data_IF_216172342701
#
_entry.id   IF_216172342701
#
_cell.length_a   1.000
_cell.length_b   1.000
_cell.length_c   1.000
_cell.angle_alpha   90.00
_cell.angle_beta   90.00
_cell.angle_gamma   90.00
#
_symmetry.space_group_name_H-M   'P 1'
#
loop_
_entity.id
_entity.type
_entity.pdbx_description
1 polymer ?
#
# COMPACT_ATOMS: atom_id res chain seq x y z
N UNK A 1 6.84 1.02 -98.54
CA UNK A 1 5.76 1.29 -97.21
C UNK A 1 6.20 -0.15 -96.33
N UNK A 2 6.83 0.14 -95.50
CA UNK A 2 6.98 -1.13 -94.53
C UNK A 2 6.86 -0.50 -93.29
N UNK A 3 5.68 -1.01 -92.71
CA UNK A 3 5.27 -0.61 -91.40
C UNK A 3 5.91 -1.60 -90.28
N UNK A 4 7.10 -0.84 -89.32
CA UNK A 4 7.43 -1.08 -88.34
C UNK A 4 5.81 -1.15 -87.12
N UNK A 5 5.77 -2.36 -86.67
CA UNK A 5 4.43 -2.87 -85.95
C UNK A 5 5.81 -3.39 -84.34
N UNK A 6 5.73 -2.01 -83.59
CA UNK A 6 6.44 -2.34 -81.73
C UNK A 6 5.35 -2.62 -81.31
N UNK A 7 5.29 -3.57 -80.78
CA UNK A 7 4.81 -4.23 -79.45
C UNK A 7 5.86 -3.94 -78.39
N UNK A 8 4.77 -3.15 -77.24
CA UNK A 8 5.40 -2.62 -76.34
C UNK A 8 4.35 -3.64 -75.42
N UNK A 9 5.49 -4.39 -74.71
CA UNK A 9 4.62 -5.15 -73.24
C UNK A 9 4.98 -4.17 -72.00
N UNK A 10 3.80 -3.75 -71.84
CA UNK A 10 3.59 -3.55 -70.39
C UNK A 10 3.74 -3.95 -69.25
N UNK A 11 5.13 -4.35 -68.49
CA UNK A 11 5.34 -5.17 -67.56
C UNK A 11 4.83 -4.37 -66.09
N UNK A 12 3.50 -5.16 -65.73
CA UNK A 12 2.94 -4.75 -64.19
C UNK A 12 3.58 -5.46 -63.02
N UNK A 13 4.47 -5.01 -62.74
CA UNK A 13 4.94 -5.51 -61.78
C UNK A 13 3.95 -5.49 -60.15
N UNK A 14 3.87 -6.51 -59.67
CA UNK A 14 2.70 -6.80 -58.30
C UNK A 14 3.76 -7.00 -57.31
N UNK A 15 3.92 -5.38 -56.55
CA UNK A 15 4.10 -5.88 -55.00
C UNK A 15 3.57 -6.35 -54.12
N UNK A 16 3.58 -7.44 -53.74
CA UNK A 16 3.11 -8.15 -52.86
C UNK A 16 3.96 -7.90 -51.41
N UNK A 17 3.16 -7.34 -50.42
CA UNK A 17 3.26 -7.23 -49.05
C UNK A 17 3.10 -8.00 -48.40
N UNK A 18 4.01 -9.16 -47.86
CA UNK A 18 4.12 -10.10 -46.25
C UNK A 18 3.49 -9.43 -45.28
N UNK A 19 2.95 -10.50 -44.79
CA UNK A 19 2.26 -10.23 -43.73
C UNK A 19 3.50 -9.78 -42.67
N UNK A 20 3.06 -8.67 -41.89
CA UNK A 20 4.32 -8.45 -40.64
C UNK A 20 3.49 -8.96 -39.57
N UNK A 21 2.34 -9.22 -39.00
CA UNK A 21 1.70 -9.87 -37.99
C UNK A 21 0.81 -11.20 -38.11
N UNK A 22 0.80 -11.97 -36.91
CA UNK A 22 -0.62 -12.79 -36.93
C UNK A 22 -1.74 -11.90 -36.73
N UNK A 23 -2.67 -12.36 -38.22
CA UNK A 23 -4.42 -11.82 -37.79
C UNK A 23 -4.93 -12.72 -37.62
N UNK A 24 -5.74 -13.09 -36.20
CA UNK A 24 -6.82 -13.80 -36.30
C UNK A 24 -8.12 -12.74 -36.71
N UNK A 25 -8.57 -13.59 -37.29
CA UNK A 25 -10.17 -13.35 -37.78
C UNK A 25 -11.12 -14.16 -37.85
N UNK A 26 -10.95 -15.16 -37.15
CA UNK A 26 -11.74 -16.62 -36.26
C UNK A 26 -11.55 -17.28 -35.17
N UNK A 27 -11.88 -18.29 -35.38
CA UNK A 27 -11.86 -19.00 -33.89
C UNK A 27 -10.94 -19.70 -33.49
N UNK A 28 -9.70 -19.03 -33.34
CA UNK A 28 -8.36 -19.74 -33.20
C UNK A 28 -8.42 -19.82 -30.93
N UNK A 29 -8.26 -21.33 -31.13
CA UNK A 29 -8.34 -21.06 -29.79
C UNK A 29 -7.07 -22.44 -29.68
N UNK A 30 -6.65 -22.13 -28.72
CA UNK A 30 -5.41 -23.30 -27.82
C UNK A 30 -6.19 -23.91 -26.72
N UNK A 31 -6.33 -25.32 -27.36
CA UNK A 31 -6.39 -26.58 -26.41
C UNK A 31 -5.52 -26.98 -25.20
N UNK A 32 -5.58 -27.38 -24.41
CA UNK A 32 -4.91 -27.74 -23.12
C UNK A 32 -3.71 -28.87 -23.26
N UNK A 33 -2.39 -28.40 -22.71
CA UNK A 33 -1.39 -28.87 -23.43
C UNK A 33 -0.77 -28.50 -25.20
N UNK A 34 -1.52 -27.22 -25.85
CA UNK A 34 -1.09 -26.85 -26.54
C UNK A 34 -0.09 -25.85 -25.89
N UNK A 35 0.79 -25.40 -27.51
CA UNK A 35 1.99 -24.45 -27.22
C UNK A 35 1.59 -23.16 -28.53
N UNK A 36 1.74 -21.72 -28.44
CA UNK A 36 1.79 -21.03 -29.47
C UNK A 36 2.92 -20.14 -28.97
N UNK A 37 3.40 -19.49 -29.66
CA UNK A 37 4.82 -19.08 -29.85
C UNK A 37 4.84 -18.09 -31.07
N UNK A 38 4.12 -16.23 -30.74
CA UNK A 38 4.32 -15.41 -31.18
C UNK A 38 5.77 -14.95 -31.42
N UNK A 39 6.30 -14.87 -32.32
CA UNK A 39 7.49 -13.87 -33.15
C UNK A 39 7.18 -12.81 -34.00
N UNK A 40 5.97 -12.30 -33.67
CA UNK A 40 5.60 -11.27 -34.42
C UNK A 40 4.16 -10.26 -33.63
N UNK A 41 4.19 -9.64 -34.70
CA UNK A 41 2.95 -8.54 -34.23
C UNK A 41 1.60 -9.61 -33.84
N UNK A 42 0.60 -9.39 -33.28
CA UNK A 42 -0.50 -9.74 -32.60
C UNK A 42 -1.84 -9.16 -33.30
N UNK A 43 -2.69 -9.19 -34.21
CA UNK A 43 -3.76 -8.52 -34.80
C UNK A 43 -5.13 -9.60 -34.42
N UNK A 44 -5.79 -8.84 -33.02
CA UNK A 44 -6.98 -10.03 -33.05
C UNK A 44 -8.64 -9.54 -33.37
N UNK A 45 -9.04 -9.86 -34.13
CA UNK A 45 -10.26 -9.41 -34.71
C UNK A 45 -11.26 -10.26 -34.80
N UNK A 46 -11.22 -11.20 -33.57
CA UNK A 46 -12.05 -11.90 -33.14
C UNK A 46 -12.20 -12.50 -31.67
N UNK A 47 -13.31 -12.86 -31.34
CA UNK A 47 -13.30 -13.53 -29.72
C UNK A 47 -12.05 -14.60 -29.59
N UNK A 48 -11.42 -14.59 -28.42
CA UNK A 48 -10.27 -15.42 -28.30
C UNK A 48 -10.43 -15.47 -26.13
N UNK A 49 -11.26 -16.46 -26.42
CA UNK A 49 -11.68 -16.58 -24.79
C UNK A 49 -11.33 -18.24 -24.83
N UNK A 50 -11.29 -18.89 -23.69
CA UNK A 50 -11.53 -20.13 -23.08
C UNK A 50 -10.46 -20.71 -22.84
N UNK A 51 -9.27 -19.64 -23.60
CA UNK A 51 -7.52 -20.36 -24.00
C UNK A 51 -7.20 -21.50 -22.81
N UNK A 52 -6.49 -23.19 -23.02
CA UNK A 52 -6.26 -23.60 -21.99
C UNK A 52 -4.22 -23.58 -21.70
N UNK A 53 -3.85 -23.15 -23.00
CA UNK A 53 -2.51 -23.54 -23.12
C UNK A 53 -1.59 -22.53 -23.45
N UNK A 54 -0.26 -22.72 -23.45
CA UNK A 54 0.77 -21.92 -23.09
C UNK A 54 0.67 -20.78 -24.22
N UNK A 55 0.37 -19.57 -24.04
CA UNK A 55 0.67 -18.02 -25.22
C UNK A 55 2.35 -17.96 -24.99
N UNK A 56 2.91 -17.76 -25.62
CA UNK A 56 4.64 -16.96 -25.42
C UNK A 56 4.78 -15.87 -26.33
N UNK A 57 5.27 -14.48 -25.91
CA UNK A 57 5.92 -13.62 -26.93
C UNK A 57 7.35 -13.38 -26.61
N UNK A 58 7.52 -13.98 -28.21
CA UNK A 58 9.40 -13.83 -28.16
C UNK A 58 9.92 -12.86 -29.46
N UNK A 59 10.97 -12.36 -28.78
CA UNK A 59 11.65 -11.34 -29.53
C UNK A 59 12.60 -10.51 -29.41
N UNK A 60 13.88 -10.07 -30.17
CA UNK A 60 13.92 -9.13 -29.93
C UNK A 60 13.74 -7.76 -30.13
N UNK A 61 13.07 -7.45 -31.17
CA UNK A 61 12.65 -6.56 -31.56
C UNK A 61 11.23 -5.90 -30.60
N UNK A 62 10.31 -5.12 -31.00
CA UNK A 62 9.33 -4.77 -29.82
C UNK A 62 8.04 -5.59 -30.90
N UNK A 63 7.50 -6.25 -30.23
CA UNK A 63 5.96 -6.97 -30.17
C UNK A 63 5.26 -5.86 -30.08
N UNK A 64 3.80 -5.97 -30.80
CA UNK A 64 2.18 -5.24 -30.60
C UNK A 64 1.35 -6.64 -30.41
N UNK A 65 0.36 -6.39 -29.57
CA UNK A 65 -0.97 -6.64 -29.62
C UNK A 65 -2.03 -5.69 -29.88
N UNK A 66 -2.52 -6.31 -31.03
CA UNK A 66 -3.49 -5.02 -31.32
C UNK A 66 -4.79 -5.59 -31.69
N UNK A 67 -5.92 -4.95 -32.06
CA UNK A 67 -7.02 -5.14 -32.95
C UNK A 67 -8.40 -5.10 -31.82
N UNK A 68 -9.51 -5.16 -32.51
CA UNK A 68 -10.59 -5.45 -31.72
C UNK A 68 -11.40 -5.69 -30.91
N UNK A 69 -11.14 -7.37 -30.68
CA UNK A 69 -11.42 -7.90 -29.48
C UNK A 69 -10.21 -8.15 -28.39
N UNK A 70 -10.57 -7.94 -27.14
CA UNK A 70 -9.64 -8.26 -26.08
C UNK A 70 -9.27 -9.64 -26.09
N UNK A 71 -7.71 -10.42 -26.24
CA UNK A 71 -7.98 -11.99 -26.45
C UNK A 71 -7.67 -12.40 -24.93
N UNK A 72 -8.11 -13.55 -24.24
CA UNK A 72 -7.42 -14.00 -23.47
C UNK A 72 -6.79 -15.07 -23.30
N UNK A 73 -5.47 -15.05 -22.77
CA UNK A 73 -4.60 -16.30 -23.00
C UNK A 73 -4.61 -17.17 -21.10
N UNK A 74 -4.09 -18.59 -21.64
CA UNK A 74 -4.27 -19.02 -20.05
C UNK A 74 -2.51 -19.02 -19.07
N UNK A 75 -1.92 -19.61 -19.94
CA UNK A 75 -0.30 -19.20 -19.53
C UNK A 75 0.29 -18.17 -20.42
N UNK A 76 0.71 -17.23 -20.23
CA UNK A 76 1.45 -16.11 -20.82
C UNK A 76 2.80 -16.31 -20.61
N UNK A 77 3.78 -16.33 -21.53
CA UNK A 77 5.45 -16.07 -21.33
C UNK A 77 5.51 -14.85 -22.53
N UNK A 78 6.80 -13.84 -21.84
CA UNK A 78 7.16 -12.84 -22.27
C UNK A 78 8.52 -12.59 -22.10
N UNK A 79 9.18 -12.98 -23.41
CA UNK A 79 10.29 -12.47 -23.71
C UNK A 79 10.98 -11.90 -25.18
N UNK A 80 10.44 -11.03 -24.96
CA UNK A 80 10.81 -9.11 -25.64
C UNK A 80 11.12 -8.58 -25.54
N UNK A 81 12.94 -8.62 -25.93
CA UNK A 81 13.98 -7.36 -25.32
C UNK A 81 13.33 -5.82 -24.98
N UNK A 82 12.77 -5.74 -26.45
CA UNK A 82 12.31 -4.27 -26.70
C UNK A 82 10.61 -4.44 -26.52
N UNK A 83 10.51 -4.93 -25.44
CA UNK A 83 8.54 -4.77 -25.01
C UNK A 83 7.83 -5.55 -25.81
N UNK A 84 6.92 -5.78 -24.99
CA UNK A 84 5.51 -6.01 -25.70
C UNK A 84 4.73 -4.91 -25.21
N UNK A 85 3.99 -4.35 -26.40
CA UNK A 85 3.35 -3.22 -26.37
C UNK A 85 1.80 -3.26 -26.54
N UNK A 86 0.87 -3.08 -25.77
CA UNK A 86 -0.66 -3.25 -25.49
C UNK A 86 -1.15 -1.32 -26.76
N UNK A 87 -1.51 -2.41 -27.74
CA UNK A 87 -2.42 -1.09 -28.12
C UNK A 87 -4.13 -1.62 -28.16
N UNK A 88 -4.21 -2.84 -27.78
CA UNK A 88 -5.90 -3.25 -27.02
C UNK A 88 -5.47 -4.46 -25.90
N UNK A 89 -5.99 -4.19 -24.90
CA UNK A 89 -6.69 -5.02 -23.31
C UNK A 89 -5.81 -6.12 -23.65
N UNK A 90 -5.51 -7.36 -22.62
CA UNK A 90 -5.39 -8.79 -22.57
C UNK A 90 -5.54 -9.19 -21.34
N UNK A 91 -5.99 -10.09 -21.26
CA UNK A 91 -6.58 -10.69 -20.19
C UNK A 91 -5.60 -12.50 -20.18
N UNK A 92 -5.38 -12.55 -19.03
CA UNK A 92 -5.12 -13.85 -18.44
C UNK A 92 -5.39 -14.41 -17.51
N UNK A 93 -5.76 -15.65 -17.50
CA UNK A 93 -6.31 -16.80 -16.64
C UNK A 93 -5.68 -17.65 -15.84
N UNK A 94 -4.42 -17.84 -15.86
CA UNK A 94 -3.59 -18.38 -15.49
C UNK A 94 -2.32 -17.68 -14.77
N UNK A 95 -1.22 -18.16 -15.96
CA UNK A 95 -0.30 -17.77 -14.91
C UNK A 95 0.80 -16.86 -16.25
N UNK A 96 0.98 -15.49 -15.58
CA UNK A 96 2.14 -14.72 -16.63
C UNK A 96 3.52 -15.23 -16.12
N UNK A 97 4.26 -15.38 -16.87
CA UNK A 97 5.71 -15.67 -17.08
C UNK A 97 6.45 -14.38 -17.50
N UNK A 98 7.48 -13.16 -16.36
CA UNK A 98 7.89 -12.60 -17.15
C UNK A 98 9.42 -13.00 -17.24
N UNK A 99 10.16 -12.84 -18.55
CA UNK A 99 11.49 -13.42 -18.72
C UNK A 99 12.13 -12.43 -18.90
N UNK A 100 11.55 -11.59 -20.05
CA UNK A 100 12.26 -10.20 -20.60
C UNK A 100 11.82 -9.39 -21.15
N UNK A 101 11.78 -8.19 -20.15
CA UNK A 101 11.10 -7.29 -21.23
C UNK A 101 10.06 -6.85 -20.35
N UNK A 102 9.09 -5.44 -20.90
CA UNK A 102 7.81 -5.16 -20.43
C UNK A 102 6.74 -5.22 -21.18
N UNK A 103 5.68 -5.76 -20.09
CA UNK A 103 4.20 -5.25 -21.15
C UNK A 103 4.02 -4.18 -20.87
N UNK A 104 3.97 -3.09 -21.56
CA UNK A 104 3.51 -1.74 -21.88
C UNK A 104 1.94 -1.17 -22.16
N UNK A 105 1.58 -0.53 -21.40
CA UNK A 105 0.12 -0.08 -21.63
C UNK A 105 0.15 1.63 -21.48
N UNK A 106 -0.44 1.99 -22.83
CA UNK A 106 -0.03 3.42 -22.64
C UNK A 106 -0.94 3.97 -21.41
N UNK A 107 0.04 5.14 -20.58
CA UNK A 107 -0.29 5.64 -19.52
C UNK A 107 -1.46 6.74 -19.34
N UNK A 108 -1.57 7.36 -21.13
CA UNK A 108 -2.58 7.89 -21.49
C UNK A 108 -3.90 7.42 -21.71
N UNK A 109 -4.08 6.10 -22.31
CA UNK A 109 -4.74 5.54 -22.67
C UNK A 109 -5.84 4.35 -21.17
N UNK A 110 -6.11 4.79 -20.17
CA UNK A 110 -6.84 3.97 -19.10
C UNK A 110 -7.25 2.60 -19.38
N UNK A 111 -8.01 2.30 -20.63
CA UNK A 111 -8.97 1.66 -21.21
C UNK A 111 -7.93 0.36 -21.50
N UNK A 112 -6.71 0.61 -21.99
CA UNK A 112 -5.95 -0.64 -22.59
C UNK A 112 -5.11 -1.15 -21.08
N UNK A 113 -5.04 -2.29 -20.76
CA UNK A 113 -4.12 -2.25 -19.66
C UNK A 113 -4.17 -4.48 -19.80
N UNK A 114 -3.29 -4.56 -18.78
CA UNK A 114 -3.33 -6.27 -18.60
C UNK A 114 -3.72 -6.83 -17.59
N UNK A 115 -5.14 -7.44 -17.64
CA UNK A 115 -5.69 -8.27 -16.56
C UNK A 115 -5.20 -9.73 -16.20
N UNK A 116 -5.15 -9.42 -14.94
CA UNK A 116 -5.02 -11.07 -14.14
C UNK A 116 -6.36 -11.54 -13.67
N UNK A 117 -7.29 -12.79 -14.38
CA UNK A 117 -8.22 -13.12 -14.00
C UNK A 117 -8.21 -13.97 -12.72
N UNK A 118 -9.07 -13.53 -12.56
CA UNK A 118 -9.67 -14.65 -11.20
C UNK A 118 -8.72 -15.07 -10.35
N UNK A 119 -8.27 -16.72 -10.22
CA UNK A 119 -6.91 -16.81 -9.31
C UNK A 119 -5.90 -17.03 -10.25
N UNK A 120 -5.89 -16.27 -11.13
CA UNK A 120 -4.45 -16.34 -11.87
C UNK A 120 -3.03 -15.39 -10.97
N UNK A 121 -1.95 -16.17 -10.99
CA UNK A 121 -0.76 -15.11 -10.63
C UNK A 121 0.13 -15.06 -11.70
N UNK A 122 1.60 -14.44 -11.46
CA UNK A 122 2.44 -13.86 -12.20
C UNK A 122 4.25 -14.87 -11.24
N UNK A 123 4.88 -14.82 -12.38
CA UNK A 123 6.32 -15.28 -11.93
C UNK A 123 7.28 -14.32 -12.71
N UNK A 124 8.96 -14.36 -11.91
CA UNK A 124 9.88 -13.63 -12.95
C UNK A 124 10.09 -12.02 -13.12
N UNK A 125 9.00 -11.70 -12.31
CA UNK A 125 8.87 -9.97 -12.23
C UNK A 125 10.39 -9.44 -11.76
N UNK A 126 10.95 -8.39 -11.87
CA UNK A 126 12.10 -7.43 -11.49
C UNK A 126 11.72 -6.24 -12.28
N UNK A 127 13.30 -5.41 -12.22
CA UNK A 127 13.22 -3.87 -12.96
C UNK A 127 13.07 -3.87 -13.91
N UNK A 128 13.49 -4.93 -14.98
CA UNK A 128 13.13 -5.16 -16.47
C UNK A 128 11.95 -5.63 -17.23
N UNK A 129 11.64 -6.50 -16.22
CA UNK A 129 10.43 -7.34 -16.52
C UNK A 129 9.01 -7.16 -16.10
N UNK A 130 7.63 -6.63 -15.90
CA UNK A 130 6.86 -6.16 -15.67
C UNK A 130 5.95 -5.60 -16.08
N UNK A 131 4.98 -5.32 -15.08
CA UNK A 131 3.93 -3.84 -16.39
C UNK A 131 4.47 -3.03 -16.31
N UNK A 132 4.27 -1.94 -17.44
CA UNK A 132 5.05 -0.33 -17.11
C UNK A 132 3.50 -0.13 -18.03
N UNK A 133 3.01 0.37 -16.84
CA UNK A 133 1.69 1.19 -16.78
C UNK A 133 0.02 0.49 -15.94
N UNK A 134 -0.93 0.18 -16.89
CA UNK A 134 -1.94 -0.17 -16.29
C UNK A 134 -1.76 -1.57 -16.55
N UNK A 135 -1.97 -2.22 -14.91
CA UNK A 135 -2.31 -4.05 -14.65
C UNK A 135 -4.17 -3.32 -13.89
N UNK A 136 -5.11 -4.75 -14.28
CA UNK A 136 -6.04 -4.73 -13.65
C UNK A 136 -6.00 -6.45 -12.82
N UNK A 137 -6.79 -6.71 -12.26
CA UNK A 137 -7.62 -7.58 -10.88
C UNK A 137 -8.99 -8.03 -11.52
N UNK A 138 -8.97 -9.11 -11.77
CA UNK A 138 -10.89 -9.80 -11.02
C UNK A 138 -11.11 -10.58 -10.22
N UNK A 139 -11.83 -10.82 -9.47
CA UNK A 139 -12.37 -11.67 -8.26
C UNK A 139 -10.94 -11.95 -7.69
N UNK A 140 -10.18 -11.12 -6.99
CA UNK A 140 -9.64 -11.31 -5.79
C UNK A 140 -9.55 -10.36 -4.56
N UNK A 141 -9.38 -10.57 -3.23
CA UNK A 141 -9.34 -9.69 -2.14
C UNK A 141 -7.84 -8.68 -1.84
N UNK A 142 -6.91 -10.12 -2.39
CA UNK A 142 -5.40 -9.77 -1.97
C UNK A 142 -4.72 -9.60 -3.54
N UNK A 143 -3.82 -8.59 -3.48
CA UNK A 143 -2.79 -8.70 -4.71
C UNK A 143 -1.76 -7.68 -4.65
N UNK A 144 -0.52 -8.11 -5.90
CA UNK A 144 0.72 -7.16 -5.66
C UNK A 144 0.74 -6.97 -7.25
N UNK A 145 0.72 -5.82 -7.66
CA UNK A 145 0.27 -5.50 -8.82
C UNK A 145 2.07 -5.37 -9.15
N UNK A 146 2.38 -6.38 -10.35
CA UNK A 146 3.96 -5.90 -10.79
C UNK A 146 4.08 -4.79 -11.58
N UNK A 147 3.61 -3.53 -11.29
CA UNK A 147 4.23 -2.41 -11.79
C UNK A 147 5.25 -1.95 -11.34
N UNK A 148 5.40 -1.16 -12.86
CA UNK A 148 6.61 0.68 -12.31
C UNK A 148 6.36 1.20 -13.85
N UNK A 149 7.98 1.80 -13.63
CA UNK A 149 8.28 2.40 -14.89
C UNK A 149 9.41 1.80 -15.73
N UNK A 150 9.77 2.53 -16.65
CA UNK A 150 10.94 1.59 -17.89
C UNK A 150 11.91 1.45 -16.66
N UNK A 151 12.47 1.78 -15.57
CA UNK A 151 13.98 1.76 -14.73
C UNK A 151 13.77 0.64 -13.60
N UNK A 152 12.28 0.45 -12.79
CA UNK A 152 12.18 0.24 -11.69
C UNK A 152 10.53 -0.18 -11.45
N UNK A 153 10.90 -1.77 -11.03
CA UNK A 153 9.17 -2.28 -10.16
C UNK A 153 9.06 -1.14 -8.81
N UNK A 154 7.50 -1.25 -8.87
CA UNK A 154 7.26 -0.26 -7.74
C UNK A 154 5.96 -0.89 -7.31
N UNK A 155 5.92 -2.24 -6.54
CA UNK A 155 5.13 -3.08 -6.98
C UNK A 155 3.33 -2.32 -6.03
N UNK A 156 2.46 -2.46 -6.02
CA UNK A 156 1.35 -1.75 -5.06
C UNK A 156 0.81 -3.17 -4.77
N UNK A 157 0.72 -3.05 -3.17
CA UNK A 157 -0.16 -4.41 -2.66
C UNK A 157 -1.12 -3.71 -1.86
N UNK A 158 -2.16 -4.99 -2.54
CA UNK A 158 -3.72 -4.26 -1.81
C UNK A 158 -4.22 -5.73 -1.26
N UNK A 159 -4.56 -5.31 -0.08
CA UNK A 159 -5.58 -6.46 0.82
C UNK A 159 -6.88 -5.40 0.51
N UNK A 160 -8.10 -6.23 0.82
CA UNK A 160 -9.27 -5.42 0.63
C UNK A 160 -10.12 -6.61 1.47
N UNK A 161 -10.92 -5.64 2.08
CA UNK A 161 -12.32 -6.65 3.14
C UNK A 161 -12.81 -7.48 2.92
N UNK A 162 -13.29 -7.14 1.45
CA UNK A 162 -13.81 -8.64 0.46
C UNK A 162 -13.50 -8.95 -0.93
N UNK A 163 -13.69 -9.76 -1.49
CA UNK A 163 -13.02 -9.63 -2.93
C UNK A 163 -14.04 -8.78 -3.83
N UNK A 164 -12.66 -8.42 -4.20
CA UNK A 164 -13.06 -7.08 -5.51
C UNK A 164 -13.18 -7.69 -7.12
N UNK A 165 -14.45 -7.41 -7.23
CA UNK A 165 -14.98 -7.73 -8.36
C UNK A 165 -14.03 -7.57 -9.91
N UNK A 166 -13.43 -6.23 -9.68
CA UNK A 166 -12.47 -5.20 -10.68
C UNK A 166 -11.37 -4.54 -9.76
N UNK A 167 -10.62 -4.18 -10.29
CA UNK A 167 -9.42 -3.56 -9.69
C UNK A 167 -8.15 -2.82 -10.40
N UNK A 168 -7.76 -1.87 -10.86
CA UNK A 168 -7.00 -1.38 -12.15
C UNK A 168 -6.22 -0.43 -11.38
N UNK A 169 -4.42 -0.65 -11.61
CA UNK A 169 -3.20 0.13 -11.04
C UNK A 169 -2.86 0.27 -11.90
N UNK A 170 -1.64 1.68 -11.60
CA UNK A 170 -0.67 2.10 -12.36
C UNK A 170 0.08 2.87 -11.45
N UNK A 171 1.97 3.46 -12.00
CA UNK A 171 2.44 3.79 -11.93
C UNK A 171 2.98 4.92 -11.82
N UNK A 172 3.34 5.81 -12.05
CA UNK A 172 3.84 7.12 -12.49
C UNK A 172 4.97 7.69 -12.20
N UNK A 173 6.19 7.54 -12.51
CA UNK A 173 7.02 8.50 -12.32
C UNK A 173 7.24 10.00 -12.70
N UNK A 174 6.21 10.74 -12.11
CA UNK A 174 5.77 12.06 -12.97
C UNK A 174 5.56 12.90 -12.11
N UNK A 175 5.74 14.69 -12.31
CA UNK A 175 5.54 15.48 -11.32
C UNK A 175 4.16 15.68 -11.28
N UNK A 176 3.51 15.34 -9.58
CA UNK A 176 1.88 15.40 -9.78
C UNK A 176 1.28 16.93 -9.63
N UNK A 177 2.37 17.84 -9.32
CA UNK A 177 1.54 18.92 -9.95
C UNK A 177 1.32 19.19 -11.24
N UNK A 178 2.15 18.69 -12.07
CA UNK A 178 1.98 18.42 -13.60
C UNK A 178 2.45 17.13 -14.06
N UNK A 179 1.44 16.05 -14.27
CA UNK A 179 1.69 15.09 -14.96
C UNK A 179 1.40 15.50 -16.15
N UNK A 180 2.87 14.11 -16.83
CA UNK A 180 2.42 14.20 -18.44
C UNK A 180 1.28 13.32 -19.13
N UNK A 181 1.33 12.53 -18.38
CA UNK A 181 0.64 11.45 -19.01
C UNK A 181 -0.94 11.07 -18.41
N UNK A 182 -1.10 11.54 -17.02
CA UNK A 182 -1.85 11.74 -16.40
C UNK A 182 -3.03 12.64 -16.19
N UNK A 183 -4.47 13.22 -16.32
CA UNK A 183 -5.24 14.11 -16.63
C UNK A 183 -5.14 14.65 -15.04
N UNK A 184 -4.90 15.71 -15.22
CA UNK A 184 -5.42 16.37 -13.44
C UNK A 184 -4.02 17.24 -13.23
N UNK A 185 -4.27 17.86 -11.68
CA UNK A 185 -3.39 18.92 -11.39
C UNK A 185 -3.01 18.68 -9.82
N UNK A 186 -2.21 18.17 -9.39
CA UNK A 186 -2.48 18.01 -7.88
C UNK A 186 -1.47 18.28 -6.68
N UNK A 187 -1.55 20.02 -6.61
CA UNK A 187 -1.32 20.61 -5.89
C UNK A 187 -0.28 20.53 -4.58
N UNK A 188 0.64 19.90 -4.58
CA UNK A 188 1.78 19.66 -3.13
C UNK A 188 1.23 20.28 -1.71
N UNK A 189 1.33 21.74 -2.06
CA UNK A 189 0.86 22.61 -0.90
C UNK A 189 -0.61 22.27 -0.83
N UNK A 190 -1.36 21.82 -1.15
CA UNK A 190 -3.11 21.55 -0.85
C UNK A 190 -2.90 20.21 -0.31
N UNK A 191 -2.66 20.92 1.40
CA UNK A 191 -2.61 19.19 2.49
C UNK A 191 -3.76 19.74 3.87
N UNK A 192 -4.12 18.62 4.07
CA UNK A 192 -4.44 18.43 5.92
C UNK A 192 -3.68 19.04 6.56
N UNK A 193 -3.71 19.26 7.71
CA UNK A 193 -3.56 19.58 8.99
C UNK A 193 -2.17 19.16 9.30
N UNK A 194 -2.26 17.70 9.61
CA UNK A 194 -1.13 16.94 9.93
C UNK A 194 -0.10 16.26 8.89
N UNK A 195 -0.37 17.10 8.09
CA UNK A 195 0.87 16.66 6.97
C UNK A 195 1.71 18.10 6.71
N UNK A 196 3.30 17.69 6.85
CA UNK A 196 4.08 18.56 6.75
C UNK A 196 4.50 19.04 4.81
N UNK A 197 5.08 17.57 4.17
CA UNK A 197 5.14 17.72 2.37
C UNK A 197 4.60 16.61 1.76
N UNK A 198 4.75 16.49 0.60
CA UNK A 198 4.43 15.89 -0.14
C UNK A 198 4.72 15.67 -1.29
N UNK A 199 5.65 14.25 -1.45
CA UNK A 199 6.20 13.76 -3.02
C UNK A 199 5.68 14.66 -4.04
N UNK A 200 6.25 15.21 -5.05
CA UNK A 200 5.87 15.25 -6.18
C UNK A 200 6.55 14.53 -6.91
N UNK A 201 7.55 13.51 -6.87
CA UNK A 201 8.34 12.92 -7.54
C UNK A 201 7.47 11.49 -8.47
N UNK A 202 6.25 10.76 -7.63
CA UNK A 202 6.43 9.65 -8.18
C UNK A 202 4.44 9.26 -7.24
N UNK A 203 4.01 8.75 -8.14
CA UNK A 203 2.64 8.43 -7.86
C UNK A 203 1.79 7.52 -8.26
N UNK A 204 0.71 6.70 -7.39
CA UNK A 204 0.29 5.51 -8.35
C UNK A 204 -1.62 5.60 -8.02
N UNK A 205 -2.11 5.26 -9.12
CA UNK A 205 -3.31 5.44 -9.59
C UNK A 205 -3.89 4.18 -9.38
N UNK A 206 -4.79 4.09 -8.37
CA UNK A 206 -5.92 2.64 -7.83
C UNK A 206 -7.03 2.92 -7.95
N UNK A 207 -7.75 2.47 -8.81
CA UNK A 207 -9.13 2.42 -9.18
C UNK A 207 -9.83 1.20 -8.20
N UNK A 208 -10.78 0.99 -7.28
CA UNK A 208 -11.38 0.10 -6.63
C UNK A 208 -12.70 0.64 -5.42
N UNK A 209 -13.17 -0.05 -5.52
CA UNK A 209 -14.83 0.60 -4.75
C UNK A 209 -14.91 -0.50 -3.45
N UNK A 210 -14.36 -1.28 -3.09
CA UNK A 210 -14.01 -2.29 -1.66
C UNK A 210 -12.90 -1.51 -0.44
N UNK A 211 -13.39 -1.34 0.29
CA UNK A 211 -12.57 -0.38 1.47
C UNK A 211 -11.39 -1.84 1.90
N UNK A 212 -9.98 -1.36 1.43
CA UNK A 212 -8.85 -1.34 1.50
C UNK A 212 -7.52 -1.08 2.42
N UNK A 213 -6.56 -1.43 2.59
CA UNK A 213 -5.26 -1.10 3.19
C UNK A 213 -4.57 -1.48 1.98
N UNK A 214 -3.37 -0.96 1.33
CA UNK A 214 -2.58 -0.44 0.63
C UNK A 214 -0.71 -0.31 1.29
N UNK A 215 -0.08 -1.25 0.52
CA UNK A 215 1.63 -0.96 0.65
C UNK A 215 1.90 -0.76 -0.28
N UNK A 216 2.67 0.49 -0.20
CA UNK A 216 3.69 1.33 -1.18
C UNK A 216 5.11 1.28 -0.71
N UNK A 217 6.08 0.43 -1.61
CA UNK A 217 7.48 0.84 -1.55
C UNK A 217 7.94 1.79 -1.94
N UNK A 218 9.12 2.11 -1.75
CA UNK A 218 9.78 3.76 -2.14
C UNK A 218 11.52 3.48 -1.93
N UNK A 219 12.50 4.18 -2.37
CA UNK A 219 13.90 3.61 -2.66
C UNK A 219 14.18 4.79 -2.95
N UNK A 220 15.87 5.34 -3.18
CA UNK A 220 16.60 6.71 -2.89
C UNK A 220 16.06 7.39 -4.63
N UNK A 221 15.36 6.66 -5.54
CA UNK A 221 14.77 7.79 -6.51
C UNK A 221 13.35 8.13 -5.99
N UNK A 222 12.88 7.75 -5.01
CA UNK A 222 11.80 8.32 -4.47
C UNK A 222 12.06 9.85 -3.55
N UNK A 223 13.00 9.97 -3.71
CA UNK A 223 14.01 11.56 -3.33
C UNK A 223 13.17 12.04 -1.85
N UNK A 224 12.92 10.73 -0.99
CA UNK A 224 12.13 11.10 0.32
C UNK A 224 13.33 11.78 1.29
N UNK A 225 14.82 11.85 1.23
CA UNK A 225 15.83 12.23 1.70
C UNK A 225 15.59 13.53 1.97
N UNK A 226 15.32 14.26 0.36
CA UNK A 226 14.95 16.08 0.24
C UNK A 226 14.00 16.50 1.14
N UNK A 227 13.16 15.42 1.61
CA UNK A 227 11.82 15.90 2.47
C UNK A 227 12.17 15.40 4.02
N UNK A 228 12.60 14.60 4.40
CA UNK A 228 12.86 14.59 5.68
C UNK A 228 14.21 13.36 6.24
N UNK A 229 14.54 13.46 7.08
CA UNK A 229 15.79 12.45 7.71
C UNK A 229 15.25 11.02 9.16
N UNK A 230 13.68 11.81 8.67
CA UNK A 230 12.83 10.41 10.14
C UNK A 230 12.28 10.05 9.23
N UNK A 231 12.39 8.88 9.21
CA UNK A 231 11.86 7.47 8.16
C UNK A 231 10.30 7.57 9.22
N UNK A 232 10.04 7.49 10.35
CA UNK A 232 9.06 7.50 11.19
C UNK A 232 7.93 8.41 10.49
N UNK A 233 8.31 9.78 9.96
CA UNK A 233 7.39 10.92 8.99
C UNK A 233 6.87 10.42 8.32
N UNK A 234 7.50 9.26 7.00
CA UNK A 234 7.34 8.92 5.65
C UNK A 234 5.67 8.19 6.08
N UNK A 235 5.11 8.99 5.27
CA UNK A 235 3.39 8.60 5.60
C UNK A 235 2.73 8.10 3.91
N UNK A 236 1.53 7.18 3.75
CA UNK A 236 1.33 7.05 2.57
C UNK A 236 -0.03 8.44 2.56
N UNK A 237 -0.41 9.39 1.27
CA UNK A 237 -1.25 10.17 1.31
C UNK A 237 -1.75 10.10 -0.18
N UNK A 238 -3.29 10.29 0.17
CA UNK A 238 -4.28 10.43 -1.04
C UNK A 238 -5.07 11.80 -1.32
N UNK A 239 -4.84 11.78 -3.04
CA UNK A 239 -5.70 13.11 -3.11
C UNK A 239 -7.21 12.85 -3.38
N UNK A 240 -7.53 13.82 -2.13
CA UNK A 240 -9.60 13.20 -2.18
C UNK A 240 -10.15 14.32 -2.88
N UNK A 241 -10.78 13.34 -3.33
CA UNK A 241 -11.63 13.56 -4.59
C UNK A 241 -12.91 14.26 -3.93
N UNK A 242 -13.38 14.60 -2.66
CA UNK A 242 -14.49 15.23 -1.94
C UNK A 242 -13.90 16.43 -1.59
N UNK A 243 -12.52 16.58 -1.08
CA UNK A 243 -12.04 17.55 -0.21
C UNK A 243 -11.20 18.30 -1.48
N UNK A 244 -10.20 17.91 -2.15
CA UNK A 244 -9.70 18.63 -3.28
C UNK A 244 -8.64 18.94 -2.45
N UNK A 245 -7.74 17.90 -1.85
CA UNK A 245 -6.43 18.32 -0.96
C UNK A 245 -5.97 16.55 -0.89
N UNK A 246 -4.63 16.56 -0.66
CA UNK A 246 -3.89 15.62 0.20
C UNK A 246 -4.32 15.31 1.47
N UNK A 247 -4.38 14.15 1.76
CA UNK A 247 -4.81 13.25 3.30
C UNK A 247 -4.28 12.67 3.41
N UNK A 248 -4.06 12.37 4.73
CA UNK A 248 -2.74 10.92 5.42
C UNK A 248 -3.76 9.91 5.36
N UNK A 249 -3.07 8.77 5.03
CA UNK A 249 -3.74 7.67 5.16
C UNK A 249 -2.93 6.60 5.65
N UNK A 250 -1.99 7.24 6.71
CA UNK A 250 -1.02 6.19 7.12
C UNK A 250 -2.00 5.71 8.19
N UNK A 251 -1.28 4.19 8.10
CA UNK A 251 -2.05 2.69 8.72
C UNK A 251 -1.33 2.10 9.70
N UNK A 252 0.25 2.47 9.69
CA UNK A 252 1.17 1.53 10.46
C UNK A 252 2.51 3.26 10.19
N UNK A 253 3.52 3.16 10.93
CA UNK A 253 5.17 4.10 10.55
C UNK A 253 5.75 2.70 9.56
N UNK A 254 6.15 3.97 8.44
CA UNK A 254 7.05 3.39 7.57
C UNK A 254 8.52 1.96 8.38
N UNK A 255 8.85 1.39 7.58
CA UNK A 255 9.40 0.64 7.75
C UNK A 255 10.96 0.30 6.79
N UNK A 256 12.01 0.26 7.75
CA UNK A 256 13.41 0.81 6.47
C UNK A 256 14.17 1.79 6.70
N UNK A 257 14.07 2.67 5.83
CA UNK A 257 15.16 3.74 6.21
C UNK A 257 14.60 4.81 5.20
N UNK A 258 15.20 6.20 4.89
CA UNK A 258 14.76 7.17 4.18
C UNK A 258 15.05 6.96 2.99
N UNK A 259 15.55 6.09 2.48
CA UNK A 259 16.36 5.55 1.26
C UNK A 259 15.46 4.13 0.74
N UNK A 260 15.08 3.79 1.19
CA UNK A 260 14.70 2.39 1.30
C UNK A 260 13.50 1.57 2.02
N UNK A 261 12.35 1.49 1.88
CA UNK A 261 11.30 0.97 2.80
C UNK A 261 9.79 0.89 1.92
N UNK A 262 8.85 0.52 3.10
CA UNK A 262 7.69 0.31 2.90
C UNK A 262 6.66 1.39 3.98
N UNK A 263 5.35 1.44 3.28
CA UNK A 263 4.94 2.40 3.90
C UNK A 263 3.45 1.94 3.77
N UNK A 264 2.25 1.40 5.05
CA UNK A 264 1.15 1.17 4.49
C UNK A 264 -0.20 1.81 5.23
N UNK A 265 -0.72 1.74 4.43
CA UNK A 265 -2.26 2.68 4.37
C UNK A 265 -3.21 2.06 6.08
N UNK A 266 -4.06 2.68 6.31
CA UNK A 266 -5.15 2.60 7.16
C UNK A 266 -6.40 1.97 6.05
N UNK A 267 -6.91 2.05 6.32
CA UNK A 267 -8.59 1.51 5.55
C UNK A 267 -9.49 2.52 4.67
N UNK A 268 -9.11 2.26 3.46
CA UNK A 268 -9.79 3.30 2.52
C UNK A 268 -10.39 2.49 1.88
N UNK A 269 -11.93 3.69 1.14
CA UNK A 269 -11.97 3.38 -0.29
C UNK A 269 -10.87 3.97 -1.45
N UNK A 270 -10.36 2.85 -2.56
CA UNK A 270 -9.49 3.78 -3.51
C UNK A 270 -10.30 4.88 -4.65
N UNK A 271 -11.68 4.51 -4.80
CA UNK A 271 -12.29 4.98 -5.55
C UNK A 271 -12.56 6.34 -5.08
N UNK A 272 -12.26 6.92 -3.73
CA UNK A 272 -12.43 8.47 -2.76
C UNK A 272 -11.58 8.92 -3.29
N UNK A 273 -10.38 8.67 -4.14
CA UNK A 273 -8.74 9.74 -4.20
C UNK A 273 -8.98 9.69 -5.50
N UNK A 274 -7.64 10.34 -6.03
CA UNK A 274 -7.50 10.87 -7.18
C UNK A 274 -6.02 9.73 -7.68
N UNK A 275 -5.14 9.75 -6.79
CA UNK A 275 -3.84 9.21 -6.97
C UNK A 275 -3.53 9.27 -4.92
N UNK A 276 -2.24 8.17 -5.07
CA UNK A 276 -1.38 7.69 -3.96
C UNK A 276 0.04 8.58 -3.81
N UNK A 277 0.30 8.88 -3.38
CA UNK A 277 2.01 8.97 -3.38
C UNK A 277 2.78 9.14 -1.81
N UNK A 278 3.89 9.43 -1.41
CA UNK A 278 4.17 9.25 -0.13
C UNK A 278 4.72 10.83 -0.03
N UNK A 279 3.88 11.07 1.37
CA UNK A 279 4.63 12.11 2.19
C UNK A 279 5.01 12.29 3.59
N UNK A 280 5.16 13.10 4.51
CA UNK A 280 5.87 13.55 5.22
C UNK A 280 5.12 14.37 6.50
N UNK A 281 4.83 13.62 7.34
CA UNK A 281 3.58 13.66 8.75
C UNK A 281 4.83 14.93 9.00
N UNK A 282 3.50 16.18 10.19
CA UNK A 282 4.22 16.98 10.92
C UNK A 282 4.82 16.63 12.27
N UNK A 283 4.51 15.33 12.27
CA UNK A 283 4.88 14.95 14.18
C UNK A 283 5.14 13.17 13.85
N UNK A 284 6.19 12.16 13.83
CA UNK A 284 6.07 11.09 13.54
C UNK A 284 4.87 10.37 14.09
N UNK A 285 4.57 9.70 12.82
CA UNK A 285 3.91 8.51 13.02
C UNK A 285 4.41 7.36 13.49
N UNK A 286 3.50 7.59 15.23
CA UNK A 286 3.55 6.24 16.04
C UNK A 286 2.05 5.73 15.76
N UNK A 287 2.53 4.58 15.56
CA UNK A 287 1.41 3.82 15.05
C UNK A 287 0.94 3.70 16.88
N UNK A 288 -0.71 3.61 16.77
CA UNK A 288 -1.10 3.49 18.36
C UNK A 288 -0.82 2.07 18.50
N UNK A 289 0.77 2.32 19.67
CA UNK A 289 0.38 2.00 20.94
C UNK A 289 -0.53 2.88 21.26
N UNK A 290 -1.40 2.41 21.82
CA UNK A 290 -2.06 3.28 23.06
C UNK A 290 -0.95 3.22 24.11
N UNK A 291 -0.72 4.88 23.89
CA UNK A 291 0.72 5.31 25.26
C UNK A 291 0.57 4.19 26.15
N UNK A 292 1.38 3.34 25.97
CA UNK A 292 1.53 2.51 27.20
C UNK A 292 2.27 3.36 28.54
N UNK A 293 1.59 3.76 28.61
CA UNK A 293 2.05 4.46 30.11
C UNK A 293 3.39 3.85 30.81
N UNK A 294 4.22 3.85 30.40
CA UNK A 294 5.23 2.59 31.11
C UNK A 294 5.33 3.29 32.65
N UNK A 295 4.44 2.81 33.17
CA UNK A 295 4.61 2.70 34.93
C UNK A 295 5.72 2.14 35.03
N UNK A 296 6.33 3.07 35.99
CA UNK A 296 7.96 2.64 36.81
C UNK A 296 7.11 2.27 37.89
N UNK A 297 8.11 0.85 38.74
CA UNK A 297 7.97 0.68 39.75
C UNK A 297 8.08 1.86 41.11
N UNK A 298 7.59 1.87 41.62
CA UNK A 298 7.44 3.40 42.68
C UNK A 298 7.79 2.64 44.21
N UNK A 299 8.66 3.75 44.90
CA UNK A 299 8.69 3.95 46.18
C UNK A 299 8.23 4.94 47.06
N UNK A 300 7.27 4.57 48.02
CA UNK A 300 6.80 5.60 49.16
C UNK A 300 7.13 5.16 50.01
N UNK A 301 7.54 6.33 50.72
CA UNK A 301 8.46 6.94 52.20
C UNK A 301 7.48 8.13 52.64
N UNK A 302 6.62 7.43 53.26
CA UNK A 302 5.57 8.06 54.40
C UNK A 302 6.39 8.31 55.78
N UNK A 303 7.24 9.03 55.81
CA UNK A 303 7.96 9.59 56.96
C UNK A 303 8.12 10.77 57.34
N UNK A 304 7.52 11.77 56.27
CA UNK A 304 7.47 13.11 56.26
C UNK A 304 8.44 14.12 56.17
N UNK A 305 9.81 13.96 55.26
CA UNK A 305 10.96 14.03 55.13
C UNK A 305 10.65 15.01 53.66
N UNK A 306 9.88 15.00 52.97
CA UNK A 306 9.42 15.71 51.56
C UNK A 306 9.90 14.50 50.40
N UNK A 307 10.39 13.39 50.51
CA UNK A 307 11.21 12.86 49.76
C UNK A 307 10.33 11.22 49.38
N UNK A 308 9.02 11.68 48.28
CA UNK A 308 8.42 9.96 48.01
C UNK A 308 7.62 9.80 49.09
N UNK A 309 6.79 11.31 49.27
CA UNK A 309 6.25 10.81 50.65
C UNK A 309 4.85 10.50 50.27
N UNK A 310 4.67 10.64 49.05
CA UNK A 310 3.33 10.53 47.97
C UNK A 310 3.48 9.54 47.10
N UNK A 311 2.47 8.36 46.58
CA UNK A 311 2.18 7.86 45.57
C UNK A 311 1.79 9.00 44.09
N UNK A 312 3.24 9.32 43.68
CA UNK A 312 3.07 10.60 42.51
C UNK A 312 3.33 9.70 41.03
N UNK A 313 2.90 9.70 39.91
CA UNK A 313 2.65 9.34 38.78
C UNK A 313 2.80 10.72 37.43
N UNK A 314 3.40 11.43 37.23
CA UNK A 314 3.95 12.18 36.74
C UNK A 314 2.70 12.38 35.08
N UNK A 315 2.87 10.74 35.10
CA UNK A 315 2.17 10.40 33.35
C UNK A 315 0.27 10.62 33.55
N UNK A 316 -0.24 10.62 34.86
CA UNK A 316 -1.60 11.02 34.65
C UNK A 316 -2.19 12.24 35.20
N UNK A 317 -1.11 12.83 35.54
CA UNK A 317 -1.57 14.26 35.93
C UNK A 317 -2.32 15.34 35.19
N UNK A 318 -2.03 15.04 34.30
CA UNK A 318 -2.62 16.17 33.10
C UNK A 318 -4.20 15.47 32.14
N UNK A 319 -4.05 14.17 32.57
CA UNK A 319 -4.83 13.50 31.64
C UNK A 319 -6.48 13.57 32.18
N UNK A 320 -6.76 13.89 33.64
CA UNK A 320 -8.44 13.98 33.83
C UNK A 320 -9.05 12.63 34.29
N UNK A 321 -10.24 12.21 34.75
CA UNK A 321 -11.28 11.93 34.60
C UNK A 321 -10.40 9.58 34.91
N UNK A 322 -9.41 9.99 35.80
CA UNK A 322 -8.91 9.11 35.93
C UNK A 322 -9.39 8.13 37.15
N UNK A 323 -8.95 6.69 37.56
CA UNK A 323 -9.30 5.81 38.67
C UNK A 323 -7.54 5.53 39.45
N UNK A 324 -7.62 5.50 40.49
CA UNK A 324 -6.18 4.88 40.81
C UNK A 324 -6.71 4.03 42.06
N UNK A 325 -6.52 2.66 41.87
CA UNK A 325 -7.02 1.97 43.58
C UNK A 325 -5.14 0.83 43.85
N UNK A 326 -6.03 0.95 44.95
CA UNK A 326 -4.06 0.08 45.28
C UNK A 326 -4.37 -1.13 46.26
N UNK A 327 -3.93 -1.97 46.20
CA UNK A 327 -4.13 -3.43 46.84
C UNK A 327 -2.90 -3.62 47.77
N UNK A 328 -3.02 -4.65 49.25
CA UNK A 328 -2.05 -5.30 49.67
C UNK A 328 -1.94 -7.00 48.87
N UNK A 329 -0.83 -7.36 49.17
CA UNK A 329 -0.38 -8.86 48.51
C UNK A 329 -0.96 -9.45 49.01
N UNK A 330 -2.17 -9.67 49.47
CA UNK A 330 -3.17 -10.45 49.04
C UNK A 330 -4.43 -10.53 48.38
N UNK A 331 -4.70 -9.07 47.91
CA UNK A 331 -5.43 -8.43 47.05
C UNK A 331 -6.68 -7.82 47.51
N UNK A 332 -6.65 -7.55 49.13
CA UNK A 332 -7.43 -6.12 49.10
C UNK A 332 -7.51 -5.16 49.49
N UNK A 333 -8.18 -4.49 48.27
CA UNK A 333 -7.74 -2.98 48.28
C UNK A 333 -8.15 -2.24 49.35
N UNK A 334 -6.42 -1.88 49.45
CA UNK A 334 -6.78 -0.80 50.53
C UNK A 334 -7.07 0.90 50.06
N UNK A 335 -6.76 1.47 48.88
CA UNK A 335 -6.89 2.88 48.66
C UNK A 335 -7.60 2.75 47.05
N UNK A 336 -8.93 4.05 47.15
CA UNK A 336 -9.61 4.04 45.66
C UNK A 336 -9.44 5.65 45.37
N UNK A 337 -9.17 5.93 44.66
CA UNK A 337 -9.31 7.94 44.43
C UNK A 337 -9.51 8.08 42.97
N UNK A 338 -10.61 9.07 42.62
CA UNK A 338 -11.07 9.15 41.42
C UNK A 338 -10.18 10.93 40.92
N UNK A 339 -10.17 10.81 39.35
CA UNK A 339 -9.11 11.99 39.70
C UNK A 339 -7.83 12.34 40.19
N UNK A 340 -7.37 10.94 40.57
CA UNK A 340 -6.08 10.94 41.45
C UNK A 340 -5.11 11.83 40.89
N UNK A 341 -4.09 12.62 41.79
CA UNK A 341 -2.87 13.25 41.27
C UNK A 341 -1.32 12.60 42.26
N UNK A 342 -1.57 12.69 43.37
CA UNK A 342 -0.99 12.41 44.57
C UNK A 342 -1.73 11.87 45.88
N UNK A 343 -2.35 11.59 46.11
CA UNK A 343 -3.06 11.75 47.62
C UNK A 343 -2.58 10.61 48.51
N UNK A 344 -2.17 9.58 47.68
CA UNK A 344 -1.50 8.37 48.30
C UNK A 344 -0.28 8.38 49.14
N UNK A 345 -0.68 8.59 50.49
CA UNK A 345 0.80 8.60 51.48
C UNK A 345 0.75 7.75 52.58
N UNK A 346 0.31 6.76 51.63
CA UNK A 346 0.32 5.31 53.16
C UNK A 346 -0.44 4.81 54.07
N UNK A 347 -1.86 5.69 54.06
CA UNK A 347 -3.13 5.16 54.40
C UNK A 347 -4.23 4.63 53.79
N UNK A 348 -4.75 4.29 54.20
CA UNK A 348 -6.17 3.27 53.58
C UNK A 348 -7.13 4.30 53.75
N UNK A 349 -8.28 4.79 52.35
CA UNK A 349 -9.12 5.65 52.59
C UNK A 349 -10.22 4.71 53.01
N UNK A 350 -9.74 3.18 53.13
CA UNK A 350 -11.33 2.47 53.29
C UNK A 350 -11.66 2.07 54.66
N UNK A 351 -12.88 1.74 55.21
CA UNK A 351 -13.45 1.40 55.87
C UNK A 351 -13.52 0.00 56.27
N UNK A 352 -11.65 -0.83 55.86
CA UNK A 352 -11.36 -2.24 56.07
C UNK A 352 -10.46 -2.79 56.58
N UNK A 353 -9.57 -1.67 56.63
CA UNK A 353 -8.80 -2.43 58.06
C UNK A 353 -9.13 -1.89 59.67
N UNK A 354 -9.10 -2.75 60.30
CA UNK A 354 -9.93 -3.40 61.73
C UNK A 354 -8.62 -3.04 62.88
N UNK A 355 -7.39 -2.92 62.00
CA UNK A 355 -6.38 -3.18 63.42
C UNK A 355 -4.98 -1.67 63.26
N UNK A 356 -4.80 -1.07 63.89
CA UNK A 356 -3.91 -0.22 63.77
C UNK A 356 -3.90 0.83 62.36
N UNK A 357 -5.48 1.38 62.08
CA UNK A 357 -5.53 2.01 60.94
C UNK A 357 -4.42 3.69 61.13
N UNK A 358 -4.70 4.11 62.28
CA UNK A 358 -3.55 5.17 62.57
C UNK A 358 -1.77 5.41 62.54
N UNK A 359 -1.80 3.96 62.36
CA UNK A 359 -0.22 3.66 62.44
C UNK A 359 -0.14 3.91 60.58
N UNK A 360 -1.07 3.72 60.05
CA UNK A 360 -1.09 3.25 58.10
C UNK A 360 -0.68 1.86 58.04
N UNK A 361 -0.68 2.12 56.46
CA UNK A 361 -0.64 0.24 56.10
C UNK A 361 1.27 -0.28 56.66
N UNK A 362 1.11 -1.45 56.47
CA UNK A 362 2.59 -2.24 56.71
C UNK A 362 3.28 -1.91 56.02
N UNK A 363 4.85 -1.75 56.04
CA UNK A 363 5.72 -2.26 54.86
C UNK A 363 5.82 -2.63 54.16
N UNK A 364 6.03 -3.16 52.76
CA UNK A 364 5.51 -3.80 52.05
C UNK A 364 5.60 -3.82 50.19
N UNK A 365 5.37 -5.00 49.48
CA UNK A 365 5.27 -4.57 48.59
C UNK A 365 2.93 -4.16 48.33
N UNK A 366 3.19 -3.42 47.04
CA UNK A 366 1.10 -3.06 46.96
C UNK A 366 1.12 -3.26 45.34
N UNK A 367 0.14 -3.46 45.19
CA UNK A 367 0.10 -3.72 43.80
C UNK A 367 -1.09 -2.53 43.45
N UNK A 368 -1.01 -1.16 42.26
CA UNK A 368 -1.92 -0.62 42.01
C UNK A 368 -2.40 -0.72 40.89
N UNK A 369 -3.81 -0.36 40.35
CA UNK A 369 -4.35 -0.49 39.15
C UNK A 369 -4.65 0.90 38.56
N UNK A 370 -4.40 1.53 37.64
CA UNK A 370 -4.83 2.66 36.96
C UNK A 370 -6.10 2.51 36.04
N UNK A 371 -6.97 2.90 36.01
CA UNK A 371 -8.02 3.48 34.90
C UNK A 371 -8.44 4.64 34.46
N UNK A 372 -8.16 5.04 33.01
CA UNK A 372 -7.93 6.04 32.56
C UNK A 372 -9.42 6.24 31.35
N UNK A 373 -10.43 6.85 32.25
CA UNK A 373 -11.44 6.38 31.32
C UNK A 373 -11.91 6.94 29.91
N UNK A 374 -11.47 8.06 30.13
CA UNK A 374 -11.96 8.93 28.76
C UNK A 374 -11.17 8.32 27.38
N UNK A 375 -10.03 7.39 27.91
CA UNK A 375 -8.72 6.97 26.81
C UNK A 375 -9.61 5.41 26.69
N UNK A 376 -10.07 4.65 27.72
CA UNK A 376 -10.14 3.76 28.11
C UNK A 376 -9.35 2.65 28.45
N UNK A 377 -8.42 3.13 28.88
CA UNK A 377 -6.82 2.25 29.50
C UNK A 377 -7.23 2.31 30.78
N UNK A 378 -6.78 0.84 30.64
CA UNK A 378 -6.64 0.23 32.18
C UNK A 378 -4.89 -0.36 32.26
N UNK A 379 -4.39 0.06 33.19
CA UNK A 379 -2.78 -0.11 33.85
C UNK A 379 -2.64 -1.01 35.01
N UNK A 380 -1.64 -1.71 35.43
CA UNK A 380 -1.21 -2.25 37.02
C UNK A 380 0.15 -1.95 36.99
N UNK A 381 0.43 -1.50 38.21
CA UNK A 381 2.43 -1.98 38.41
C UNK A 381 2.14 -2.45 39.94
N UNK A 382 3.24 -1.91 40.70
CA UNK A 382 3.16 -2.38 42.38
C UNK A 382 4.18 -0.80 42.30
N UNK A 383 4.03 -0.97 43.60
CA UNK A 383 4.58 -0.06 44.77
C UNK A 383 5.33 -0.74 45.90
N UNK A 384 6.52 -0.33 46.60
CA UNK A 384 7.17 -0.76 47.57
C UNK A 384 6.89 0.58 48.63
N UNK A 385 6.05 0.46 49.75
CA UNK A 385 5.87 0.89 50.68
C UNK A 385 6.60 0.88 52.01
N UNK A 386 7.97 2.14 51.97
CA UNK A 386 8.59 2.06 53.49
C UNK A 386 7.73 3.09 54.41
N UNK A 387 8.51 2.94 55.54
CA UNK A 387 8.64 3.64 56.75
C UNK A 387 9.87 4.30 57.31
#
# INVERSE_FOLDING_TARGET
MNKLHLLIFFLIGSTASAQTALYNNGNLRIHEGGSLGFHTNLINAAPMDGNLGLTGFYGTAPLMVSGEFTPQFHDVEIAVENDLLLALGVNNSNNTNFILGNVRTPLTQPEIFYTFLDDSFYTGENDLSKVEGYAAITNKQEFIFPIGDRTFLRPLIIRSTSINLFVKCAYFYEDANNPNSFPGTYNTLNTALDIELVSDQEFWRLEGNVPSTVSLTYNARSGLQDLTDDVTKIIPVGYSKLSGRWVNLAGSAATGTVNEGIVSTEEFVPDDYEILTLGVSKIPYEPLSKEVLTLDNYIVSANGDGINDTFFIPEIMDKGNNLVQIYDRYGLKVFEFENYTNEFIGFSNLNNIPLNAEKGLPAGVYFYTIALIDEKLNYQGFLYLAR
#
